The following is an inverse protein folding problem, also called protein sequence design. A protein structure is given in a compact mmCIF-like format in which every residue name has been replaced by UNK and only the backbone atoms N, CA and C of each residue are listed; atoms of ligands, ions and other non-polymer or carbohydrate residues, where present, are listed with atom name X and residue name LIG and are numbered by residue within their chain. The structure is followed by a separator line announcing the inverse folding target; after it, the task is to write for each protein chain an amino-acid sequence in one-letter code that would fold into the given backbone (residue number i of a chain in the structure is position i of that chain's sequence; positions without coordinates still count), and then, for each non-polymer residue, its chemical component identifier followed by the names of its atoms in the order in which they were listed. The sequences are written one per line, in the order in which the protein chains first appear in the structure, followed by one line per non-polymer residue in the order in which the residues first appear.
data_IF_250096903779
#
_entry.id   IF_250096903779
#
_cell.length_a   1.000
_cell.length_b   1.000
_cell.length_c   1.000
_cell.angle_alpha   90.00
_cell.angle_beta   90.00
_cell.angle_gamma   90.00
#
_symmetry.space_group_name_H-M   'P 1'
#
loop_
_entity.id
_entity.type
_entity.pdbx_description
1 polymer ?
#
# COMPACT_ATOMS: atom_id res chain seq x y z
N UNK A 1 -1.76 -7.68 12.47
CA UNK A 1 -2.49 -8.93 13.34
C UNK A 1 -2.83 -10.22 12.16
N UNK A 2 -3.52 -10.71 11.49
CA UNK A 2 -3.96 -11.65 10.68
C UNK A 2 -2.27 -11.96 9.73
N UNK A 3 -1.87 -11.04 9.43
CA UNK A 3 -0.59 -10.89 8.72
C UNK A 3 0.83 -11.74 9.84
N UNK A 4 1.09 -10.47 10.79
CA UNK A 4 1.84 -11.15 11.95
C UNK A 4 1.32 -12.84 12.48
N UNK A 5 0.30 -13.25 12.76
CA UNK A 5 -0.02 -14.12 12.62
C UNK A 5 0.76 -15.43 11.73
N UNK A 6 0.08 -14.94 10.71
CA UNK A 6 0.80 -15.81 9.25
C UNK A 6 2.00 -15.99 9.10
N UNK A 7 2.84 -14.45 9.29
CA UNK A 7 4.26 -14.91 9.33
C UNK A 7 4.62 -15.54 10.08
N UNK A 8 4.24 -15.12 11.16
CA UNK A 8 4.72 -16.17 12.54
C UNK A 8 4.43 -17.67 12.59
N UNK A 9 3.29 -18.32 12.12
CA UNK A 9 3.36 -19.86 11.94
C UNK A 9 3.69 -20.49 10.67
N UNK A 10 3.96 -18.93 9.53
CA UNK A 10 4.55 -20.54 8.20
C UNK A 10 6.62 -20.17 8.64
N UNK A 11 6.99 -19.63 10.28
CA UNK A 11 8.56 -19.39 10.15
C UNK A 11 8.94 -18.23 9.58
N UNK A 12 8.20 -17.05 8.64
CA UNK A 12 9.39 -16.07 8.47
C UNK A 12 9.32 -14.99 9.61
N UNK A 13 8.71 -14.62 10.46
CA UNK A 13 9.49 -14.34 12.33
C UNK A 13 10.56 -14.84 12.94
N UNK A 14 11.61 -14.86 12.87
CA UNK A 14 12.40 -15.73 13.95
C UNK A 14 12.96 -14.76 14.48
N UNK A 15 13.88 -15.51 16.25
CA UNK A 15 14.38 -14.87 16.92
C UNK A 15 15.48 -14.00 16.47
N UNK A 16 16.04 -14.32 15.23
CA UNK A 16 17.10 -13.98 14.83
C UNK A 16 16.55 -12.03 13.91
N UNK A 17 15.06 -12.24 13.93
CA UNK A 17 14.59 -11.37 12.84
C UNK A 17 13.41 -9.92 13.65
N UNK A 18 14.19 -10.84 14.52
CA UNK A 18 13.09 -9.75 16.30
C UNK A 18 12.73 -8.49 16.03
N UNK A 19 13.46 -7.58 15.45
CA UNK A 19 13.25 -6.55 15.18
C UNK A 19 12.42 -5.85 14.20
N UNK A 20 11.75 -7.08 13.40
CA UNK A 20 10.49 -7.10 12.40
C UNK A 20 8.98 -7.00 13.18
N UNK A 21 9.15 -8.03 14.33
CA UNK A 21 7.84 -7.86 14.76
C UNK A 21 8.06 -9.25 15.93
N UNK A 22 8.89 -8.20 17.18
CA UNK A 22 9.25 -8.70 18.62
C UNK A 22 7.93 -9.45 19.00
N UNK A 23 6.93 -9.06 18.66
CA UNK A 23 6.39 -9.78 20.17
C UNK A 23 5.53 -11.30 20.36
N UNK A 24 5.03 -11.38 18.92
CA UNK A 24 4.80 -13.05 18.93
C UNK A 24 6.47 -13.98 19.19
N UNK A 25 7.33 -13.45 18.64
CA UNK A 25 8.91 -13.88 18.62
C UNK A 25 9.34 -14.42 20.04
N UNK A 26 9.35 -12.99 20.73
CA UNK A 26 9.63 -12.35 21.77
C UNK A 26 8.73 -13.30 23.39
N UNK A 27 7.66 -13.69 22.86
CA UNK A 27 6.60 -14.33 23.65
C UNK A 27 5.86 -13.54 24.55
N UNK A 28 6.12 -12.07 24.21
CA UNK A 28 5.13 -11.05 25.17
C UNK A 28 3.38 -11.03 24.49
N UNK A 29 3.09 -11.59 23.54
CA UNK A 29 2.06 -11.81 23.10
C UNK A 29 2.10 -13.61 22.94
N UNK A 30 0.56 -13.93 23.11
CA UNK A 30 0.67 -15.55 22.69
C UNK A 30 -0.10 -15.22 21.25
N UNK A 31 -0.29 -16.52 20.46
CA UNK A 31 -0.10 -16.65 19.21
C UNK A 31 -1.60 -16.35 18.73
N UNK A 32 -2.40 -17.73 19.97
CA UNK A 32 -3.77 -17.79 19.85
C UNK A 32 -4.62 -16.19 20.48
N UNK A 33 -3.89 -15.23 20.98
CA UNK A 33 -4.21 -13.98 21.46
C UNK A 33 -4.46 -13.02 20.14
N UNK A 34 -3.22 -12.93 19.04
CA UNK A 34 -3.50 -12.46 18.16
C UNK A 34 -4.15 -12.76 17.02
N UNK A 35 -4.27 -13.97 16.71
CA UNK A 35 -5.31 -14.92 15.86
C UNK A 35 -7.08 -14.35 16.34
N UNK A 36 -7.07 -14.55 17.45
CA UNK A 36 -8.57 -13.63 18.18
C UNK A 36 -8.81 -12.29 18.03
N UNK A 37 -8.07 -11.33 18.51
CA UNK A 37 -7.58 -10.29 18.63
C UNK A 37 -8.41 -10.21 16.49
N UNK A 38 -7.16 -10.77 15.77
CA UNK A 38 -7.21 -10.53 14.50
C UNK A 38 -9.05 -11.02 14.01
N UNK A 39 -9.68 -11.74 14.36
CA UNK A 39 -11.08 -12.18 14.22
C UNK A 39 -12.05 -11.38 14.54
N UNK A 40 -11.59 -10.77 15.61
CA UNK A 40 -12.91 -9.73 16.35
C UNK A 40 -12.60 -8.46 15.84
N UNK A 41 -11.10 -7.81 15.17
CA UNK A 41 -10.86 -7.00 14.24
C UNK A 41 -12.36 -6.97 13.30
N UNK A 42 -11.89 -8.39 12.14
CA UNK A 42 -13.02 -8.69 11.06
C UNK A 42 -14.53 -8.71 11.54
N UNK A 43 -14.98 -8.94 13.11
CA UNK A 43 -16.09 -8.98 13.26
C UNK A 43 -16.91 -7.51 13.37
N UNK A 44 -15.61 -6.79 14.20
CA UNK A 44 -15.87 -5.50 14.10
C UNK A 44 -16.10 -4.42 13.08
N UNK A 45 -15.22 -5.01 11.72
CA UNK A 45 -15.14 -4.26 10.65
C UNK A 45 -16.47 -4.72 10.00
N UNK A 46 -17.04 -6.14 10.17
CA UNK A 46 -18.16 -6.43 9.52
C UNK A 46 -19.48 -5.80 9.82
N UNK A 47 -19.06 -5.54 11.55
CA UNK A 47 -20.60 -4.80 11.95
C UNK A 47 -20.67 -3.20 11.13
N UNK A 48 -19.47 -2.33 11.13
CA UNK A 48 -19.14 -1.12 10.55
C UNK A 48 -20.33 -1.41 9.36
N UNK A 49 -19.43 -2.34 8.45
CA UNK A 49 -19.54 -2.71 6.96
C UNK A 49 -21.40 -2.95 6.85
N UNK A 50 -22.07 -3.67 7.94
CA UNK A 50 -23.73 -3.15 8.02
C UNK A 50 -24.12 -1.85 8.01
N UNK A 51 -23.67 -1.22 9.02
CA UNK A 51 -24.17 0.25 9.09
C UNK A 51 -23.76 0.84 7.91
N UNK A 52 -22.63 0.63 7.13
CA UNK A 52 -22.81 1.14 5.91
C UNK A 52 -23.63 0.63 4.50
N UNK A 53 -24.07 -0.31 4.76
CA UNK A 53 -24.70 -1.03 3.62
C UNK A 53 -26.05 -0.29 4.11
N UNK A 54 -26.60 -0.26 5.18
CA UNK A 54 -27.81 0.96 5.58
C UNK A 54 -27.68 2.29 5.36
N UNK A 55 -26.66 2.50 4.85
CA UNK A 55 -26.13 3.70 4.88
C UNK A 55 -26.41 4.14 2.97
N UNK A 56 -25.72 3.33 2.33
CA UNK A 56 -24.53 3.83 0.87
C UNK A 56 -25.24 2.44 0.52
N UNK A 57 -26.13 1.53 0.84
CA UNK A 57 -26.68 0.16 0.16
C UNK A 57 -25.93 -0.38 -0.05
N UNK A 58 -26.50 -1.83 -1.54
CA UNK A 58 -26.00 -2.54 -1.57
C UNK A 58 -24.34 -2.71 -2.01
N UNK A 59 -24.06 -1.94 -2.92
CA UNK A 59 -23.00 -2.09 -2.98
C UNK A 59 -21.39 -2.17 -2.48
N UNK A 60 -21.44 -1.67 -1.04
CA UNK A 60 -20.30 -1.70 -0.81
C UNK A 60 -19.95 -3.11 0.10
N UNK A 61 -21.25 -3.73 -0.13
CA UNK A 61 -21.28 -5.32 -0.20
C UNK A 61 -19.76 -5.96 -1.07
N UNK A 62 -19.68 -5.56 -2.05
CA UNK A 62 -18.46 -5.95 -2.92
C UNK A 62 -17.26 -5.41 -2.42
N UNK A 63 -16.89 -4.75 -2.30
CA UNK A 63 -15.80 -3.79 -1.61
C UNK A 63 -15.64 -4.41 -0.22
N UNK A 64 -16.48 -5.21 0.23
CA UNK A 64 -16.33 -5.73 1.76
C UNK A 64 -16.00 -7.03 1.81
N UNK A 65 -16.97 -7.54 0.54
CA UNK A 65 -16.39 -8.77 0.79
C UNK A 65 -14.44 -9.15 0.11
N UNK A 66 -14.63 -8.65 -1.11
CA UNK A 66 -13.45 -8.39 -1.61
C UNK A 66 -12.01 -7.93 -0.53
N UNK A 67 -12.41 -7.64 0.27
CA UNK A 67 -11.73 -6.60 1.51
C UNK A 67 -11.57 -7.82 2.69
N UNK A 68 -12.45 -8.84 3.08
CA UNK A 68 -12.10 -9.58 3.86
C UNK A 68 -11.47 -10.82 3.19
N UNK A 69 -11.90 -11.29 1.98
CA UNK A 69 -11.53 -12.02 0.94
C UNK A 69 -9.75 -11.87 0.89
N UNK A 70 -9.43 -10.44 0.57
CA UNK A 70 -8.29 -10.20 0.47
C UNK A 70 -7.18 -10.72 1.96
N UNK A 71 -8.06 -9.88 3.03
CA UNK A 71 -7.12 -10.06 3.94
C UNK A 71 -6.79 -11.21 4.92
N UNK A 72 -7.68 -12.14 4.24
CA UNK A 72 -7.85 -13.85 5.01
C UNK A 72 -7.39 -14.59 4.09
N UNK A 73 -6.93 -14.17 2.88
CA UNK A 73 -6.05 -15.04 1.87
C UNK A 73 -4.46 -14.40 1.25
N UNK A 74 -4.24 -13.47 2.00
CA UNK A 74 -3.11 -12.72 1.87
C UNK A 74 -1.75 -13.42 2.60
N UNK A 75 -1.74 -13.49 3.91
CA UNK A 75 -1.29 -14.85 4.76
C UNK A 75 -1.71 -16.06 5.61
N UNK A 76 -2.97 -16.06 5.44
CA UNK A 76 -3.96 -17.19 6.01
C UNK A 76 -4.20 -18.46 5.36
N UNK A 77 -5.39 -17.86 4.43
CA UNK A 77 -5.71 -19.11 3.46
C UNK A 77 -4.93 -18.64 1.88
N UNK A 78 -4.28 -20.19 1.15
CA UNK A 78 -3.54 -20.29 0.19
C UNK A 78 -2.19 -18.37 -0.11
N UNK A 79 -2.06 -17.84 0.78
CA UNK A 79 -0.48 -17.42 1.12
C UNK A 79 -0.35 -17.00 0.42
N UNK A 80 -1.16 -16.18 -0.45
CA UNK A 80 -0.48 -15.70 -2.48
C UNK A 80 0.51 -14.71 -2.05
N UNK A 81 1.01 -14.02 -1.04
CA UNK A 81 2.11 -12.94 -0.55
C UNK A 81 3.04 -13.99 -0.99
N UNK A 82 3.46 -15.34 -0.60
CA UNK A 82 4.77 -16.39 -0.65
C UNK A 82 4.45 -16.68 -1.92
N UNK A 83 3.74 -16.00 -2.86
CA UNK A 83 3.62 -16.53 -4.60
C UNK A 83 4.03 -15.91 -5.49
N UNK A 84 4.49 -14.69 -4.73
CA UNK A 84 4.88 -13.22 -5.40
C UNK A 84 3.35 -12.31 -5.75
N UNK A 85 2.77 -12.73 -5.20
CA UNK A 85 1.60 -12.15 -5.59
C UNK A 85 1.74 -10.76 -4.43
N UNK A 86 1.94 -10.75 -3.42
CA UNK A 86 1.97 -9.70 -2.58
C UNK A 86 1.71 -8.24 -3.35
N UNK A 87 2.92 -7.35 -3.85
CA UNK A 87 3.00 -6.52 -4.44
C UNK A 87 1.53 -6.16 -5.26
N UNK A 88 1.09 -7.64 -6.25
CA UNK A 88 -0.40 -7.35 -6.80
C UNK A 88 -1.62 -6.63 -6.06
N UNK A 89 -1.47 -7.66 -5.28
CA UNK A 89 -2.60 -7.28 -4.20
C UNK A 89 -2.37 -6.24 -3.34
N UNK A 90 -1.31 -5.35 -3.12
CA UNK A 90 -1.39 -4.22 -2.35
C UNK A 90 -1.87 -3.12 -3.06
N UNK A 91 -1.39 -3.43 -5.05
CA UNK A 91 -1.81 -2.43 -5.35
C UNK A 91 -3.44 -2.17 -5.48
N UNK A 92 -3.84 -3.68 -5.75
CA UNK A 92 -5.30 -3.30 -5.87
C UNK A 92 -6.19 -3.21 -4.60
N UNK A 93 -6.04 -3.76 -3.33
CA UNK A 93 -6.51 -3.80 -2.38
C UNK A 93 -6.24 -2.04 -1.89
N UNK A 94 -4.81 -1.88 -2.15
CA UNK A 94 -4.66 -0.92 -1.12
C UNK A 94 -5.01 0.41 -1.97
N UNK A 95 -4.28 0.31 -2.86
CA UNK A 95 -4.11 1.42 -3.98
C UNK A 95 -5.54 1.84 -4.65
N UNK A 96 -6.55 0.77 -5.78
CA UNK A 96 -7.30 1.14 -6.07
C UNK A 96 -8.93 0.78 -5.20
N UNK A 97 -9.15 -0.50 -4.55
CA UNK A 97 -10.26 -0.77 -3.89
C UNK A 97 -10.75 0.00 -2.73
N UNK A 98 -9.29 0.32 -2.01
CA UNK A 98 -10.04 1.33 -0.67
C UNK A 98 -10.20 2.33 -0.84
N UNK A 99 -10.04 3.29 -2.42
CA UNK A 99 -10.21 4.83 -3.04
C UNK A 99 -11.80 4.70 -3.34
N UNK A 100 -12.10 3.37 -3.94
CA UNK A 100 -13.00 2.92 -4.76
C UNK A 100 -14.29 2.64 -4.11
N UNK A 101 -13.73 2.25 -2.73
CA UNK A 101 -14.91 1.88 -1.54
C UNK A 101 -15.14 2.91 -0.23
N UNK A 102 -14.26 3.52 -0.41
CA UNK A 102 -14.70 5.53 -0.11
C UNK A 102 -15.61 5.55 -0.49
N UNK A 103 -14.70 5.86 -1.99
CA UNK A 103 -15.97 6.64 -2.85
C UNK A 103 -17.60 5.83 -2.41
N UNK A 104 -17.67 4.97 -2.50
CA UNK A 104 -18.73 4.06 -3.01
C UNK A 104 -19.74 4.22 -1.64
N UNK A 105 -18.88 4.15 -0.26
CA UNK A 105 -19.77 4.42 1.10
C UNK A 105 -20.36 5.68 1.14
N UNK A 106 -19.57 6.97 0.20
CA UNK A 106 -20.18 7.99 0.46
C UNK A 106 -21.21 8.41 -0.50
N UNK A 107 -21.19 7.89 -1.88
CA UNK A 107 -22.08 7.99 -2.83
C UNK A 107 -22.94 7.24 -3.38
N UNK A 108 -23.22 6.59 -2.04
CA UNK A 108 -23.63 4.67 -2.69
C UNK A 108 -24.18 4.22 -3.72
N UNK A 109 -22.75 4.90 -4.99
CA UNK A 109 -22.28 4.21 -6.09
C UNK A 109 -21.54 3.07 -6.45
N UNK A 110 -21.39 2.33 -6.60
CA UNK A 110 -20.72 0.89 -7.16
C UNK A 110 -19.12 1.40 -7.93
N UNK A 111 -18.89 2.50 -8.47
CA UNK A 111 -18.18 2.72 -9.25
C UNK A 111 -18.19 4.31 -9.65
N UNK A 112 -16.71 4.84 -9.78
CA UNK A 112 -16.29 5.82 -10.37
C UNK A 112 -15.08 6.25 -11.21
N UNK A 113 -15.21 6.48 -12.42
CA UNK A 113 -13.64 6.35 -13.07
C UNK A 113 -12.45 7.46 -12.88
N UNK A 114 -13.33 8.60 -12.54
CA UNK A 114 -12.64 9.66 -12.11
C UNK A 114 -11.74 8.86 -10.64
N UNK A 115 -12.74 8.79 -9.86
CA UNK A 115 -11.56 8.00 -8.58
C UNK A 115 -10.97 6.77 -9.03
N UNK A 116 -11.06 6.13 -10.03
CA UNK A 116 -10.09 4.63 -10.08
C UNK A 116 -8.83 5.75 -10.70
N UNK A 117 -8.75 6.39 -11.40
CA UNK A 117 -7.87 7.27 -12.46
C UNK A 117 -6.91 8.06 -11.65
N UNK A 118 -7.70 8.60 -10.57
CA UNK A 118 -6.64 9.88 -9.31
C UNK A 118 -6.33 8.68 -8.67
N UNK A 119 -6.57 7.06 -8.59
CA UNK A 119 -5.83 6.42 -7.32
C UNK A 119 -4.34 5.78 -8.30
N UNK A 120 -4.59 6.04 -8.99
CA UNK A 120 -3.51 4.84 -9.91
C UNK A 120 -1.91 5.56 -9.56
N UNK A 121 -1.57 6.22 -9.35
CA UNK A 121 -0.42 7.22 -9.33
C UNK A 121 -0.07 6.64 -7.71
N UNK A 122 -1.37 6.81 -6.60
CA UNK A 122 -1.01 6.56 -5.66
C UNK A 122 -1.09 4.77 -5.11
N UNK A 123 -1.67 4.53 -5.62
CA UNK A 123 -1.70 2.42 -6.00
C UNK A 123 -0.33 2.43 -6.32
N UNK A 124 0.53 2.97 -7.18
CA UNK A 124 2.02 2.35 -7.42
C UNK A 124 3.07 2.48 -6.40
N UNK A 125 2.87 4.21 -5.48
CA UNK A 125 3.36 4.53 -4.78
C UNK A 125 3.10 3.80 -3.69
N UNK A 126 1.76 3.53 -3.05
CA UNK A 126 1.67 2.23 -2.05
C UNK A 126 2.37 0.81 -2.21
N UNK A 127 2.13 0.49 -3.73
CA UNK A 127 3.09 -0.65 -3.93
C UNK A 127 4.56 -0.67 -3.65
N UNK A 128 5.17 0.25 -3.88
CA UNK A 128 6.39 0.88 -4.03
C UNK A 128 6.72 0.64 -2.82
N UNK A 129 6.50 0.90 -1.29
CA UNK A 129 6.37 0.80 -0.36
C UNK A 129 6.68 -0.93 0.39
N UNK A 130 5.47 -1.51 0.16
CA UNK A 130 5.86 -3.05 0.01
C UNK A 130 6.97 -3.45 -0.77
N UNK A 131 7.60 -2.85 -2.08
CA UNK A 131 8.82 -3.41 -2.74
C UNK A 131 10.12 -2.85 -1.77
N UNK A 132 9.71 -1.54 -1.43
CA UNK A 132 10.83 -1.01 -0.53
C UNK A 132 11.07 -2.04 0.63
N UNK A 133 10.14 -2.58 1.48
CA UNK A 133 10.18 -3.57 2.51
C UNK A 133 11.18 -4.99 1.68
N UNK A 134 10.69 -5.44 0.83
CA UNK A 134 11.28 -6.21 -0.02
C UNK A 134 12.62 -6.73 -0.82
N UNK A 135 12.99 -5.34 -0.45
CA UNK A 135 14.46 -4.98 -1.16
C UNK A 135 15.21 -4.68 0.26
N UNK A 136 14.76 -4.34 0.92
CA UNK A 136 15.63 -4.22 2.30
C UNK A 136 15.76 -5.03 2.82
N UNK A 137 14.86 -6.26 2.70
CA UNK A 137 15.08 -7.62 3.52
C UNK A 137 15.85 -8.83 2.76
N UNK A 138 15.42 -8.58 1.36
CA UNK A 138 16.48 -9.28 0.31
C UNK A 138 17.21 -10.46 0.68
N UNK A 139 18.51 -10.06 1.49
CA UNK A 139 19.10 -11.31 1.50
C UNK A 139 18.95 -12.63 2.80
N UNK A 140 18.40 -11.88 3.74
CA UNK A 140 17.59 -12.54 4.82
C UNK A 140 16.01 -13.48 4.43
N UNK A 141 15.22 -12.88 3.93
CA UNK A 141 14.55 -13.44 2.94
C UNK A 141 14.79 -14.45 2.19
N UNK A 142 15.60 -14.39 0.99
CA UNK A 142 16.39 -15.47 0.34
C UNK A 142 16.61 -16.76 0.72
N UNK A 143 17.37 -16.33 2.30
CA UNK A 143 18.10 -17.33 2.96
C UNK A 143 16.76 -18.46 3.19
N UNK A 144 15.79 -17.71 4.02
CA UNK A 144 14.52 -18.29 4.38
C UNK A 144 13.92 -18.72 3.46
N UNK A 145 14.06 -19.06 2.10
CA UNK A 145 13.36 -19.14 1.12
C UNK A 145 11.95 -18.67 0.54
N UNK A 146 11.45 -17.50 0.91
CA UNK A 146 9.96 -16.63 0.70
C UNK A 146 10.11 -16.76 0.01
N UNK A 147 8.96 -16.71 -1.18
CA UNK A 147 8.97 -16.45 -2.65
C UNK A 147 8.23 -15.50 -2.58
N UNK A 148 8.46 -14.11 -2.31
CA UNK A 148 7.81 -12.75 -2.74
C UNK A 148 8.44 -12.57 -4.05
N UNK A 149 7.89 -11.27 -4.72
CA UNK A 149 8.21 -11.06 -5.85
C UNK A 149 9.28 -10.39 -6.41
N UNK A 150 9.98 -9.73 -5.27
CA UNK A 150 11.27 -9.34 -5.62
C UNK A 150 12.66 -10.49 -5.37
N UNK A 151 12.00 -11.72 -4.47
CA UNK A 151 12.49 -12.74 -4.58
C UNK A 151 12.84 -13.59 -6.29
N UNK A 152 12.27 -13.62 -6.64
CA UNK A 152 12.08 -13.90 -7.73
C UNK A 152 12.76 -13.37 -9.16
N UNK A 153 13.39 -12.74 -8.66
CA UNK A 153 13.79 -11.26 -9.12
C UNK A 153 15.36 -11.44 -8.81
N UNK A 154 16.38 -10.48 -9.68
CA UNK A 154 17.92 -10.08 -9.27
C UNK A 154 17.38 -8.99 -8.21
N UNK A 155 18.28 -8.98 -7.47
CA UNK A 155 18.14 -7.64 -6.69
C UNK A 155 18.71 -6.44 -7.47
N UNK A 156 19.15 -6.23 -8.06
CA UNK A 156 19.18 -5.12 -9.30
C UNK A 156 17.52 -5.24 -9.83
N UNK A 157 16.89 -6.23 -10.48
CA UNK A 157 15.74 -5.77 -11.00
C UNK A 157 14.78 -5.68 -10.15
N UNK A 158 14.58 -6.26 -8.79
CA UNK A 158 13.64 -5.83 -8.25
C UNK A 158 14.22 -4.27 -7.61
N UNK A 159 15.46 -3.69 -7.46
CA UNK A 159 15.65 -2.02 -7.06
C UNK A 159 14.79 -1.40 -8.24
N UNK A 160 15.09 -1.68 -9.30
CA UNK A 160 14.71 -1.39 -10.83
C UNK A 160 12.82 -1.20 -10.63
N UNK A 161 12.31 -2.02 -10.05
CA UNK A 161 10.72 -2.69 -9.85
C UNK A 161 10.51 -1.59 -8.77
N UNK A 162 11.31 -1.34 -7.84
CA UNK A 162 10.41 -0.53 -6.40
C UNK A 162 11.00 0.95 -7.31
N UNK A 163 11.89 1.05 -7.67
CA UNK A 163 12.49 2.90 -8.03
C UNK A 163 11.19 2.94 -9.33
N UNK A 164 10.91 2.15 -10.40
CA UNK A 164 9.68 2.09 -11.26
C UNK A 164 8.48 2.56 -10.65
N UNK A 165 8.23 1.95 -9.64
CA UNK A 165 6.57 2.15 -9.24
C UNK A 165 6.38 3.15 -8.29
N UNK A 166 7.86 3.88 -7.90
CA UNK A 166 8.07 5.54 -7.35
C UNK A 166 7.73 6.58 -8.15
N UNK A 167 8.64 6.35 -9.66
CA UNK A 167 8.62 7.20 -10.35
C UNK A 167 7.55 7.12 -11.62
N UNK A 168 6.55 6.45 -12.00
CA UNK A 168 5.80 6.42 -12.67
C UNK A 168 4.37 7.04 -12.14
N UNK A 169 3.83 6.97 -11.09
CA UNK A 169 3.44 8.12 -10.70
C UNK A 169 3.10 9.37 -11.12
N UNK A 170 4.30 9.79 -11.58
CA UNK A 170 4.69 11.20 -12.01
C UNK A 170 3.89 12.03 -13.44
N UNK A 171 4.76 10.48 -14.59
CA UNK A 171 4.04 10.96 -15.83
C UNK A 171 2.36 10.64 -15.68
N UNK A 172 2.50 9.81 -15.08
CA UNK A 172 0.86 9.36 -15.11
C UNK A 172 -0.22 10.33 -14.53
N UNK A 173 0.30 11.66 -13.47
CA UNK A 173 -0.46 12.09 -12.71
C UNK A 173 -0.64 13.64 -14.18
N UNK A 174 0.89 13.69 -14.63
CA UNK A 174 1.04 14.43 -16.04
C UNK A 174 0.13 14.58 -16.87
N UNK A 175 -0.29 13.03 -17.61
CA UNK A 175 -1.01 12.59 -18.44
C UNK A 175 -2.57 12.79 -18.07
N UNK A 176 -3.11 12.36 -16.72
CA UNK A 176 -4.33 12.77 -16.27
C UNK A 176 -4.90 14.20 -16.09
N UNK A 177 -3.64 14.79 -15.81
CA UNK A 177 -3.82 16.26 -16.24
C UNK A 177 -3.98 17.28 -17.09
N UNK A 178 -2.79 16.22 -18.37
CA UNK A 178 -3.04 16.73 -19.74
C UNK A 178 -4.55 16.29 -20.45
N UNK A 179 -4.71 15.41 -20.19
CA UNK A 179 -6.26 14.76 -20.41
C UNK A 179 -7.41 14.97 -20.04
N UNK A 180 -7.35 16.16 -18.81
CA UNK A 180 -8.30 16.85 -18.49
C UNK A 180 -9.21 15.77 -17.57
N UNK A 181 -8.13 14.66 -17.14
CA UNK A 181 -9.26 13.79 -15.98
C UNK A 181 -8.92 14.05 -15.06
N UNK A 182 -7.85 15.05 -14.10
CA UNK A 182 -7.15 15.68 -13.22
C UNK A 182 -7.03 17.21 -13.24
N UNK A 183 -8.05 17.89 -12.16
CA UNK A 183 -7.85 18.92 -11.80
C UNK A 183 -6.28 20.08 -11.75
N UNK A 184 -6.31 20.64 -12.63
CA UNK A 184 -4.78 21.66 -12.92
C UNK A 184 -3.73 21.77 -11.54
N UNK A 185 -4.56 22.09 -10.56
CA UNK A 185 -4.06 22.05 -9.04
C UNK A 185 -3.78 20.57 -8.54
N UNK A 186 -4.11 19.65 -8.96
CA UNK A 186 -3.48 18.77 -8.91
C UNK A 186 -2.44 18.47 -8.74
N UNK A 187 -1.37 19.49 -9.76
CA UNK A 187 0.33 19.43 -10.17
C UNK A 187 0.70 20.05 -8.69
N UNK A 188 -0.08 20.51 -7.87
CA UNK A 188 0.76 20.27 -6.20
C UNK A 188 1.74 19.43 -6.04
N UNK A 189 1.04 18.06 -6.35
CA UNK A 189 1.94 16.80 -6.66
C UNK A 189 3.02 16.98 -6.60
N UNK A 190 3.50 18.08 -7.53
CA UNK A 190 4.90 17.43 -8.62
C UNK A 190 6.19 18.14 -7.31
N UNK A 191 5.59 18.92 -6.56
CA UNK A 191 6.39 19.57 -5.48
C UNK A 191 7.10 17.97 -4.65
N UNK A 192 6.64 17.14 -4.48
CA UNK A 192 7.06 15.70 -4.44
C UNK A 192 8.61 15.38 -5.12
N UNK A 193 8.68 15.42 -6.11
CA UNK A 193 10.13 15.62 -7.16
C UNK A 193 10.50 15.48 -5.80
N UNK A 194 11.11 16.63 -5.01
CA UNK A 194 11.80 16.65 -4.07
C UNK A 194 11.65 15.40 -3.26
N UNK A 195 11.46 14.73 -2.85
CA UNK A 195 10.99 13.68 -2.08
C UNK A 195 11.42 12.36 -3.07
N UNK A 196 11.16 12.36 -4.20
CA UNK A 196 11.60 11.17 -4.95
C UNK A 196 13.18 11.16 -5.34
N UNK A 197 14.06 12.35 -5.30
CA UNK A 197 14.84 12.89 -5.60
C UNK A 197 15.77 12.06 -4.57
N UNK A 198 15.37 12.52 -3.08
CA UNK A 198 16.23 12.02 -2.43
C UNK A 198 16.02 10.46 -1.76
N UNK A 199 14.84 10.00 -2.32
CA UNK A 199 14.64 8.09 -2.55
C UNK A 199 15.60 7.71 -3.69
N UNK A 200 15.27 8.14 -4.63
CA UNK A 200 16.57 7.84 -5.84
C UNK A 200 18.22 8.09 -5.51
N UNK A 201 18.52 8.98 -4.72
CA UNK A 201 20.00 8.99 -3.97
C UNK A 201 20.10 8.12 -3.23
N UNK A 202 18.96 7.43 -2.12
CA UNK A 202 19.32 6.79 -0.86
C UNK A 202 19.44 5.29 -1.43
N UNK A 203 18.77 4.91 -2.61
CA UNK A 203 18.36 3.77 -3.32
C UNK A 203 19.68 3.05 -4.09
N UNK A 204 20.19 4.08 -4.64
CA UNK A 204 21.66 3.95 -5.38
C UNK A 204 22.67 3.33 -4.34
N UNK A 205 22.96 3.91 -2.77
CA UNK A 205 23.56 3.10 -1.73
C UNK A 205 23.25 2.35 -0.79
N UNK A 206 21.95 1.85 -0.72
CA UNK A 206 21.09 1.05 -0.22
C UNK A 206 22.30 -0.52 -0.32
N UNK A 207 22.47 -0.91 -1.77
CA UNK A 207 23.19 -1.90 -2.16
C UNK A 207 24.73 -2.10 -0.61
N UNK A 208 25.10 -0.83 -0.70
CA UNK A 208 26.55 -1.27 -0.13
C UNK A 208 26.40 -0.38 1.27
N UNK A 209 25.04 0.00 2.32
CA UNK A 209 24.82 0.71 3.63
C UNK A 209 23.71 0.05 3.94
N UNK A 210 23.39 -0.45 5.06
CA UNK A 210 22.51 -0.85 5.63
C UNK A 210 21.66 -0.03 6.49
N UNK A 211 22.07 1.27 6.45
CA UNK A 211 21.52 2.31 6.96
C UNK A 211 20.33 2.68 5.74
N UNK A 212 20.91 3.13 4.60
CA UNK A 212 20.30 3.43 3.28
C UNK A 212 19.44 2.44 2.84
N UNK A 213 19.85 0.80 3.37
CA UNK A 213 18.47 -0.22 2.99
C UNK A 213 17.43 0.21 3.88
N UNK A 214 17.84 0.38 5.18
CA UNK A 214 16.46 0.45 6.09
C UNK A 214 15.72 1.68 5.60
N UNK A 215 16.63 3.09 4.94
CA UNK A 215 15.93 3.84 4.44
C UNK A 215 14.67 3.73 3.39
N UNK A 216 14.54 2.77 2.57
CA UNK A 216 13.98 2.46 1.23
C UNK A 216 12.65 2.45 1.57
N UNK A 217 11.94 2.03 2.73
CA UNK A 217 10.67 1.87 3.40
C UNK A 217 9.73 3.41 3.99
N UNK A 218 10.79 4.23 4.40
CA UNK A 218 10.55 5.63 5.04
C UNK A 218 10.58 6.31 4.03
N UNK A 219 11.26 6.30 3.19
CA UNK A 219 11.14 7.58 1.94
C UNK A 219 10.36 7.67 1.36
N UNK A 220 10.26 5.90 0.84
CA UNK A 220 8.62 5.72 0.00
C UNK A 220 7.34 6.00 0.71
N UNK A 221 7.18 5.66 1.94
CA UNK A 221 6.03 6.07 2.77
C UNK A 221 5.77 7.57 2.87
N UNK A 222 7.00 8.06 3.18
CA UNK A 222 7.25 9.68 3.28
C UNK A 222 6.69 10.48 1.65
N UNK A 223 6.92 10.02 0.88
CA UNK A 223 6.88 10.19 -0.86
C UNK A 223 5.21 10.16 -1.21
N UNK A 224 4.99 8.95 -0.55
CA UNK A 224 3.92 8.67 -0.59
C UNK A 224 2.58 9.37 0.06
N UNK A 225 2.73 9.93 1.03
CA UNK A 225 2.13 10.36 2.18
C UNK A 225 2.00 12.02 1.51
N UNK A 226 3.37 12.77 1.34
CA UNK A 226 2.98 13.67 0.72
C UNK A 226 2.82 14.15 -0.56
N UNK A 227 2.87 13.08 -1.01
CA UNK A 227 2.31 13.12 -2.44
C UNK A 227 0.71 13.14 -2.80
N UNK A 228 0.11 12.31 -1.29
CA UNK A 228 -1.40 11.86 -1.36
C UNK A 228 -2.11 13.45 -1.18
N UNK A 229 -1.30 13.65 -0.01
CA UNK A 229 -1.84 15.10 0.75
C UNK A 229 -1.64 16.47 0.00
N UNK A 230 -0.62 16.72 -1.14
CA UNK A 230 -0.67 17.94 -2.19
C UNK A 230 -1.51 17.45 -2.75
N UNK A 231 -1.74 15.77 -3.36
CA UNK A 231 -2.95 15.96 -4.83
C UNK A 231 -4.46 15.92 -4.44
N UNK A 232 -4.67 15.72 -2.51
CA UNK A 232 -6.19 16.06 -2.20
C UNK A 232 -6.32 17.60 -2.25
N UNK A 233 -5.17 18.31 -1.73
CA UNK A 233 -5.10 19.77 -1.30
C UNK A 233 -5.13 20.45 -2.88
N UNK A 234 -4.50 19.78 -4.04
CA UNK A 234 -5.15 20.91 -5.04
C UNK A 234 -6.31 20.41 -5.61
N UNK A 235 -6.76 18.79 -5.41
CA UNK A 235 -7.81 18.57 -5.86
C UNK A 235 -9.14 19.34 -5.02
N UNK A 236 -8.96 19.64 -3.97
CA UNK A 236 -9.81 20.83 -3.32
C UNK A 236 -9.92 22.14 -3.27
N UNK A 237 -8.41 22.68 -3.95
CA UNK A 237 -8.48 24.48 -4.15
C UNK A 237 -8.65 24.36 -5.21
N UNK A 238 -8.66 23.58 -6.32
CA UNK A 238 -9.80 23.66 -7.67
C UNK A 238 -11.02 23.29 -8.06
N UNK A 239 -11.90 22.68 -6.90
CA UNK A 239 -12.80 22.88 -6.96
C UNK A 239 -13.64 24.07 -5.51
N UNK A 240 -13.22 24.14 -4.78
CA UNK A 240 -13.77 25.08 -3.63
C UNK A 240 -13.10 26.47 -3.74
N UNK A 241 -11.74 26.58 -3.67
CA UNK A 241 -11.19 27.73 -3.96
C UNK A 241 -10.98 28.58 -4.88
N UNK A 242 -10.77 28.20 -5.65
CA UNK A 242 -10.72 28.73 -7.16
C UNK A 242 -12.14 29.49 -7.73
N UNK A 243 -13.54 29.00 -7.62
CA UNK A 243 -14.93 29.23 -8.08
C UNK A 243 -14.88 30.14 -7.08
N UNK A 244 -14.41 30.63 -6.23
CA UNK A 244 -14.97 31.88 -5.23
C UNK A 244 -13.74 33.16 -5.53
N UNK A 245 -12.86 33.37 -6.52
CA UNK A 245 -11.88 34.21 -6.61
C UNK A 245 -12.40 34.79 -8.58
N UNK A 246 -13.10 33.88 -8.98
CA UNK A 246 -13.74 34.17 -10.27
C UNK A 246 -15.15 34.55 -10.38
#
# INVERSE_FOLDING_TARGET
MLNTYGDFKKGVDTVENEVRSPELVTGKLKPKSVLKTGAACIGAVCLIGIVLLLHAGWPILVYGVLGVIGAGTYTVCGSYKYLGLGQASVFLMMGLLMPLGTYCAMSGELFCLEVLLLSLPNAFMITAVLAGNEMRDYDEDRRSGVGTLSQHLSYENGMRLYLFENIVAFPLLAALIALGCAPLCTALAFLTLYDLLRLVQNSRLAPADAHAGFMLVPLAFKLNWHFGVLLTAGYLIQYYALPLVM
#
